data_IF_645840205832
#
_entry.id   IF_645840205832
#
_cell.length_a   1.000
_cell.length_b   1.000
_cell.length_c   1.000
_cell.angle_alpha   90.00
_cell.angle_beta   90.00
_cell.angle_gamma   90.00
#
_symmetry.space_group_name_H-M   'P 1'
#
loop_
_entity.id
_entity.type
_entity.pdbx_description
1 polymer ?
#
# COMPACT_ATOMS: atom_id res chain seq x y z
N UNK A 1 -13.14 0.93 8.67
CA UNK A 1 -12.88 -0.65 7.81
C UNK A 1 -12.74 -0.03 6.32
N UNK A 2 -12.19 -0.82 5.62
CA UNK A 2 -11.75 -0.64 4.25
C UNK A 2 -13.10 -1.94 3.53
N UNK A 3 -13.72 -1.35 2.50
CA UNK A 3 -14.95 -2.60 2.14
C UNK A 3 -14.11 -3.04 0.50
N UNK A 4 -13.56 -2.57 0.28
CA UNK A 4 -12.46 -3.05 -0.65
C UNK A 4 -11.16 -1.58 -0.92
N UNK A 5 -9.97 -1.97 -1.87
CA UNK A 5 -8.79 -1.42 -2.06
C UNK A 5 -9.22 0.28 -2.63
N UNK A 6 -8.81 1.22 -1.91
CA UNK A 6 -8.65 2.67 -2.53
C UNK A 6 -7.88 3.19 -1.96
N UNK A 7 -7.51 4.74 -2.83
CA UNK A 7 -6.78 5.80 -2.38
C UNK A 7 -7.27 5.95 -0.44
N UNK A 8 -6.19 6.10 0.14
CA UNK A 8 -6.34 6.73 1.43
C UNK A 8 -6.83 7.88 1.19
N UNK A 9 -6.37 8.59 0.27
CA UNK A 9 -6.93 10.33 0.53
C UNK A 9 -8.41 10.21 0.64
N UNK A 10 -9.55 8.90 -0.56
CA UNK A 10 -11.03 8.99 -0.45
C UNK A 10 -11.55 8.74 0.73
N UNK A 11 -11.03 8.35 2.17
CA UNK A 11 -11.15 8.00 3.40
C UNK A 11 -11.84 8.86 3.83
N UNK A 12 -13.08 8.89 4.39
CA UNK A 12 -13.89 9.66 4.96
C UNK A 12 -13.12 10.08 6.48
N UNK A 13 -12.69 9.40 7.31
CA UNK A 13 -11.81 9.96 8.12
C UNK A 13 -10.57 10.69 7.51
N UNK A 14 -10.64 11.58 8.52
CA UNK A 14 -9.06 12.28 8.34
C UNK A 14 -7.72 12.05 8.71
N UNK A 15 -7.52 11.50 10.09
CA UNK A 15 -6.51 10.49 10.33
C UNK A 15 -5.50 9.39 9.02
N UNK A 16 -6.76 9.07 7.97
CA UNK A 16 -6.25 8.69 7.14
C UNK A 16 -6.31 8.54 5.64
N UNK A 17 -7.14 10.32 5.34
CA UNK A 17 -6.83 11.05 4.44
C UNK A 17 -5.59 11.85 3.90
N UNK A 18 -5.35 12.27 5.52
CA UNK A 18 -3.94 12.87 5.74
C UNK A 18 -2.74 11.87 5.92
N UNK A 19 -2.86 10.66 5.90
CA UNK A 19 -1.75 9.83 6.12
C UNK A 19 -0.53 9.83 5.49
N UNK A 20 0.20 9.65 6.08
CA UNK A 20 1.56 9.46 5.32
C UNK A 20 2.51 8.60 6.11
N UNK A 21 2.81 7.51 5.70
CA UNK A 21 3.74 6.44 6.13
C UNK A 21 3.57 5.16 6.22
N UNK A 22 3.77 4.62 6.83
CA UNK A 22 3.41 2.60 6.58
C UNK A 22 2.24 1.79 6.70
N UNK A 23 1.10 1.22 5.91
CA UNK A 23 0.15 0.44 6.60
C UNK A 23 0.19 -0.72 5.68
N UNK A 24 0.09 -1.76 6.91
CA UNK A 24 0.23 -3.03 6.27
C UNK A 24 -1.11 -3.64 5.68
N UNK A 25 -1.59 -4.58 4.66
CA UNK A 25 -2.36 -5.02 4.17
C UNK A 25 -2.42 -6.66 4.35
N UNK A 26 -2.75 -7.52 4.94
CA UNK A 26 -3.25 -8.76 5.27
C UNK A 26 -4.04 -9.17 4.92
N UNK A 27 -4.19 -10.31 4.02
CA UNK A 27 -5.15 -11.36 3.78
C UNK A 27 -4.50 -12.59 3.47
N UNK A 28 -5.33 -13.79 3.65
CA UNK A 28 -5.46 -14.97 2.97
C UNK A 28 -5.73 -15.50 1.48
N UNK A 29 -5.12 -16.21 1.16
CA UNK A 29 -5.72 -17.05 -0.37
C UNK A 29 -5.19 -18.10 -0.25
N UNK A 30 -5.84 -18.79 -1.33
CA UNK A 30 -5.43 -20.80 -1.64
C UNK A 30 -4.30 -20.25 -2.58
N UNK A 31 -3.17 -20.99 -2.65
CA UNK A 31 -2.33 -21.35 -3.76
C UNK A 31 -3.19 -22.16 -4.76
N UNK A 32 -2.94 -21.69 -6.45
CA UNK A 32 -3.17 -22.54 -7.16
C UNK A 32 -2.56 -23.99 -7.56
N UNK A 33 -2.84 -24.28 -8.47
CA UNK A 33 -2.63 -25.89 -8.71
C UNK A 33 -0.61 -25.92 -8.99
N UNK A 34 -0.26 -26.34 -7.96
CA UNK A 34 1.48 -26.89 -8.13
C UNK A 34 1.64 -26.98 -9.85
N UNK A 35 2.73 -26.40 -10.03
CA UNK A 35 3.41 -26.31 -11.01
C UNK A 35 3.68 -25.66 -12.08
N UNK A 36 2.71 -24.25 -12.09
CA UNK A 36 2.73 -23.46 -12.86
C UNK A 36 3.64 -22.33 -12.37
N UNK A 37 4.42 -21.52 -13.14
CA UNK A 37 4.84 -20.21 -12.36
C UNK A 37 3.59 -19.28 -11.66
N UNK A 38 3.71 -18.42 -10.85
CA UNK A 38 2.21 -17.98 -9.34
C UNK A 38 3.15 -16.77 -9.81
N UNK A 39 2.75 -15.56 -10.42
CA UNK A 39 3.12 -14.16 -10.70
C UNK A 39 2.15 -13.14 -9.64
N UNK A 40 2.33 -12.79 -8.87
CA UNK A 40 1.61 -11.56 -7.88
C UNK A 40 1.58 -10.21 -8.09
N UNK A 41 1.08 -9.38 -8.88
CA UNK A 41 0.63 -8.47 -9.50
C UNK A 41 0.04 -7.39 -8.35
N UNK A 42 0.12 -6.25 -7.81
CA UNK A 42 -0.37 -5.59 -7.05
C UNK A 42 -1.04 -4.28 -7.89
N UNK A 43 -1.26 -4.82 -9.16
CA UNK A 43 -1.82 -3.52 -9.79
C UNK A 43 -1.16 -2.15 -9.87
N UNK A 44 -2.19 -1.10 -9.27
CA UNK A 44 -1.74 0.88 -8.72
C UNK A 44 -1.37 0.39 -7.11
N UNK A 45 -0.17 1.14 -7.04
CA UNK A 45 0.37 1.42 -6.00
C UNK A 45 0.86 2.89 -5.95
N UNK A 46 0.55 3.20 -4.49
CA UNK A 46 0.82 4.78 -4.37
C UNK A 46 1.43 4.82 -3.18
N UNK A 47 2.96 4.51 -3.06
CA UNK A 47 3.91 4.52 -4.00
C UNK A 47 4.93 3.24 -3.76
N UNK A 48 5.62 2.88 -3.50
CA UNK A 48 5.91 1.66 -2.92
C UNK A 48 5.03 0.28 -2.17
N UNK A 49 5.77 -0.81 -2.42
CA UNK A 49 5.35 -1.99 -1.75
C UNK A 49 6.33 -2.95 -1.09
N UNK A 50 6.86 -3.32 0.24
CA UNK A 50 7.47 -4.86 0.71
C UNK A 50 6.70 -5.41 0.38
N UNK A 51 6.87 -7.12 -0.37
CA UNK A 51 5.38 -7.97 -0.07
C UNK A 51 6.25 -9.13 0.39
N UNK A 52 5.50 -9.69 1.48
CA UNK A 52 5.81 -10.92 1.90
C UNK A 52 4.81 -12.10 2.18
N UNK A 53 5.16 -13.37 1.63
CA UNK A 53 4.22 -14.59 1.56
C UNK A 53 4.54 -15.05 2.86
N UNK A 54 3.95 -15.53 3.82
CA UNK A 54 3.89 -16.77 4.51
C UNK A 54 4.85 -16.53 6.10
N UNK A 55 5.06 -15.32 5.88
CA UNK A 55 6.56 -14.25 6.55
C UNK A 55 7.92 -13.80 6.32
N UNK A 56 7.42 -14.43 4.49
CA UNK A 56 9.09 -14.62 3.85
C UNK A 56 9.17 -13.18 3.04
N UNK A 57 10.13 -12.57 3.45
CA UNK A 57 10.21 -11.27 2.81
C UNK A 57 11.01 -11.41 0.84
N UNK A 58 10.21 -11.15 -0.11
CA UNK A 58 9.98 -11.03 -1.43
C UNK A 58 10.25 -9.85 -1.77
N UNK A 59 10.76 -8.89 -1.10
CA UNK A 59 11.70 -7.47 -1.11
C UNK A 59 10.71 -6.57 -1.86
N UNK A 60 11.62 -5.06 -2.47
CA UNK A 60 10.36 -4.01 -2.52
C UNK A 60 9.91 -3.58 -3.80
N UNK A 61 8.84 -3.26 -4.60
CA UNK A 61 8.46 -2.86 -5.03
C UNK A 61 8.43 -1.22 -5.40
N UNK A 62 9.46 -0.54 -6.44
CA UNK A 62 8.83 0.50 -6.62
C UNK A 62 8.88 1.11 -7.89
N UNK A 63 8.81 -0.05 -8.36
CA UNK A 63 8.30 0.79 -10.03
C UNK A 63 8.03 0.21 -11.02
N UNK A 64 6.70 0.40 -11.16
CA UNK A 64 6.14 -0.71 -12.25
C UNK A 64 6.90 -1.28 -13.39
N UNK A 65 6.31 -2.22 -13.40
CA UNK A 65 5.01 -3.21 -13.14
C UNK A 65 5.32 -3.45 -11.32
N UNK A 66 4.52 -3.62 -10.61
CA UNK A 66 4.77 -4.03 -9.22
C UNK A 66 4.41 -5.94 -9.27
N UNK A 67 5.28 -6.22 -10.15
CA UNK A 67 5.15 -7.74 -10.09
C UNK A 67 6.49 -8.27 -9.36
N UNK A 68 5.75 -9.82 -8.93
CA UNK A 68 7.19 -10.82 -8.34
C UNK A 68 6.53 -12.08 -8.72
N UNK A 69 7.48 -12.87 -8.96
CA UNK A 69 7.44 -14.53 -8.62
C UNK A 69 7.21 -14.74 -7.46
N UNK A 70 6.13 -15.62 -6.46
CA UNK A 70 6.10 -15.96 -5.85
C UNK A 70 5.83 -17.30 -5.71
N UNK A 71 6.24 -18.18 -6.69
CA UNK A 71 6.29 -19.91 -7.22
C UNK A 71 6.57 -20.55 -5.78
N UNK A 72 7.87 -20.10 -5.44
CA UNK A 72 8.89 -21.18 -4.35
C UNK A 72 8.53 -20.66 -2.89
N UNK A 73 7.97 -20.16 -2.80
CA UNK A 73 7.47 -19.16 -1.40
C UNK A 73 6.08 -20.06 -0.76
N UNK A 74 5.19 -20.41 -1.85
CA UNK A 74 4.11 -20.95 -1.72
C UNK A 74 3.61 -22.05 -1.11
N UNK A 75 2.84 -22.57 -0.22
CA UNK A 75 2.35 -23.96 0.74
C UNK A 75 1.33 -24.08 -0.04
N UNK A 76 0.57 -25.40 -0.06
CA UNK A 76 -0.70 -26.31 -0.12
C UNK A 76 -1.58 -25.50 0.97
N UNK A 77 -2.65 -25.45 0.12
CA UNK A 77 -4.17 -24.65 0.69
C UNK A 77 -3.53 -23.21 0.78
N UNK A 78 -3.84 -22.62 2.28
CA UNK A 78 -3.47 -21.37 2.47
C UNK A 78 -2.55 -20.83 2.92
N UNK A 79 -2.34 -19.60 2.14
CA UNK A 79 -1.11 -18.35 2.24
C UNK A 79 -1.41 -17.29 2.35
N UNK A 80 -0.72 -16.68 3.25
CA UNK A 80 -0.96 -15.54 4.44
C UNK A 80 0.33 -14.78 3.72
N UNK A 81 -0.84 -13.15 2.93
CA UNK A 81 0.18 -11.88 1.93
C UNK A 81 -0.16 -10.90 2.58
N UNK A 82 0.79 -10.61 3.48
CA UNK A 82 1.49 -8.78 3.65
C UNK A 82 1.98 -8.42 2.66
N UNK A 83 0.91 -6.88 2.49
CA UNK A 83 2.11 -5.93 1.52
C UNK A 83 2.25 -4.86 2.85
N UNK A 84 3.61 -4.27 2.91
CA UNK A 84 3.05 -3.15 3.24
C UNK A 84 3.70 -2.21 2.06
N UNK A 85 2.58 -0.73 2.54
CA UNK A 85 2.71 -0.25 1.53
C UNK A 85 3.08 1.60 2.35
N UNK A 86 3.78 2.29 1.51
CA UNK A 86 4.46 3.04 1.96
C UNK A 86 4.42 4.56 0.89
N UNK A 87 3.71 5.69 1.39
CA UNK A 87 4.13 6.79 0.75
C UNK A 87 4.92 8.33 1.51
N UNK A 88 5.00 9.27 0.46
CA UNK A 88 5.45 10.15 0.61
C UNK A 88 5.18 11.59 2.23
N UNK A 89 5.52 12.01 2.97
CA UNK A 89 5.13 12.59 4.06
C UNK A 89 4.46 14.05 3.42
N UNK A 90 4.34 14.23 1.97
CA UNK A 90 3.19 15.30 1.42
C UNK A 90 1.51 15.27 1.95
N UNK A 91 0.80 14.28 2.25
CA UNK A 91 -0.24 14.22 2.54
C UNK A 91 -0.47 14.69 3.94
N UNK A 92 0.53 14.52 4.75
CA UNK A 92 0.69 14.52 5.97
C UNK A 92 1.10 15.74 6.58
N UNK A 93 1.51 16.07 5.69
CA UNK A 93 2.27 17.95 5.56
C UNK A 93 0.98 18.77 5.10
N UNK A 94 0.17 18.73 4.32
CA UNK A 94 -1.22 18.88 3.48
C UNK A 94 -2.28 18.98 5.19
N UNK A 95 -2.12 18.11 5.61
CA UNK A 95 -3.26 17.65 6.73
C UNK A 95 -3.13 18.68 7.85
N UNK A 96 -1.32 18.78 8.09
CA UNK A 96 -1.04 19.51 9.36
C UNK A 96 -1.15 21.01 9.31
N UNK A 97 -1.42 21.57 8.08
CA UNK A 97 -1.70 23.10 7.68
C UNK A 97 -2.86 23.33 7.54
N UNK A 98 -4.09 21.81 7.10
CA UNK A 98 -5.77 22.12 7.28
C UNK A 98 -5.99 22.86 8.11
N UNK A 99 -7.06 23.65 8.47
CA UNK A 99 -7.91 23.81 9.58
C UNK A 99 -8.48 23.15 9.83
N UNK A 100 -8.83 22.38 11.24
CA UNK A 100 -9.65 21.18 11.73
C UNK A 100 -9.16 19.91 11.97
N UNK A 101 -8.14 20.08 11.33
CA UNK A 101 -7.51 18.23 10.98
C UNK A 101 -6.61 18.34 12.59
N UNK A 102 -6.78 17.20 13.32
CA UNK A 102 -6.27 16.71 14.45
C UNK A 102 -5.17 15.90 14.22
N UNK A 103 -3.77 16.47 14.25
CA UNK A 103 -2.82 15.36 14.42
C UNK A 103 -1.52 15.46 15.48
N UNK A 104 -0.84 15.11 15.78
CA UNK A 104 0.49 15.26 16.61
C UNK A 104 0.81 16.06 16.24
N UNK A 105 1.11 17.03 14.95
CA UNK A 105 1.97 17.35 14.47
C UNK A 105 2.90 16.39 13.63
N UNK A 106 3.66 17.22 12.09
CA UNK A 106 4.69 17.22 11.96
C UNK A 106 5.40 18.12 12.07
N UNK A 107 6.78 18.44 11.63
CA UNK A 107 7.69 19.56 11.81
C UNK A 107 8.46 19.63 10.38
N UNK A 108 8.52 20.77 10.24
CA UNK A 108 9.91 20.77 8.86
C UNK A 108 9.97 22.61 8.71
N UNK A 109 11.75 22.29 8.86
CA UNK A 109 12.19 24.02 8.81
C UNK A 109 11.92 24.72 7.72
N UNK A 110 10.89 24.51 6.77
CA UNK A 110 10.68 25.26 5.53
C UNK A 110 8.87 24.79 5.04
N UNK A 111 7.89 25.70 5.54
CA UNK A 111 6.53 24.93 5.23
C UNK A 111 6.52 25.33 3.44
N UNK A 112 6.70 24.02 2.85
CA UNK A 112 7.11 23.38 1.56
C UNK A 112 5.63 23.38 0.66
N UNK A 113 4.10 23.12 1.45
CA UNK A 113 2.20 22.72 1.41
C UNK A 113 2.00 23.94 2.04
N UNK A 114 0.98 23.91 1.37
CA UNK A 114 -0.50 24.93 1.53
C UNK A 114 -1.32 23.76 2.04
N UNK A 115 -2.39 24.97 2.76
CA UNK A 115 -4.03 23.77 2.38
C UNK A 115 -4.56 23.84 1.12
N UNK A 116 -3.75 24.80 -0.02
CA UNK A 116 -4.62 23.99 -0.97
C UNK A 116 -3.77 23.38 -2.48
N UNK A 117 -3.19 22.56 -1.59
CA UNK A 117 -2.19 21.62 -2.35
C UNK A 117 -2.66 20.37 -2.42
N UNK A 118 -2.78 19.90 -3.72
CA UNK A 118 -3.98 18.64 -3.90
C UNK A 118 -2.89 17.68 -3.24
N UNK A 119 -3.57 16.86 -2.36
CA UNK A 119 -3.16 15.63 -2.07
C UNK A 119 -3.01 14.32 -3.10
N UNK A 120 -1.76 13.46 -2.84
CA UNK A 120 -1.41 12.51 -4.29
C UNK A 120 -2.44 11.02 -3.84
N UNK A 121 -2.77 10.27 -4.71
CA UNK A 121 -2.98 9.40 -3.99
C UNK A 121 -2.36 8.17 -3.12
N UNK A 122 -2.72 7.26 -2.53
CA UNK A 122 -2.20 6.89 -1.22
C UNK A 122 -2.36 5.74 -1.28
N UNK A 123 -1.97 4.72 -1.00
CA UNK A 123 -2.39 3.10 -0.67
C UNK A 123 -1.82 1.85 -2.00
N UNK A 124 -2.76 0.92 -1.72
CA UNK A 124 -2.80 -0.05 -2.52
C UNK A 124 -4.09 0.06 -3.44
N UNK A 125 -3.80 0.45 -4.37
CA UNK A 125 -5.15 0.87 -5.19
C UNK A 125 -5.60 -0.41 -5.91
N UNK A 126 -4.71 -1.72 -6.47
CA UNK A 126 -4.96 -2.64 -6.81
C UNK A 126 -5.65 -2.60 -8.72
N UNK A 127 -5.93 -3.36 -9.24
CA UNK A 127 -6.55 -4.22 -8.67
C UNK A 127 -5.42 -5.34 -8.29
N UNK A 128 -5.11 -5.88 -6.83
CA UNK A 128 -4.32 -6.88 -6.85
C UNK A 128 -4.50 -8.69 -7.57
N UNK A 129 -3.97 -8.84 -7.62
CA UNK A 129 -4.22 -10.42 -8.82
C UNK A 129 -3.22 -11.82 -8.40
N UNK A 130 -3.65 -12.65 -8.96
CA UNK A 130 -2.65 -13.72 -8.92
C UNK A 130 -2.99 -14.52 -10.68
N UNK A 131 -1.09 -14.03 -11.07
CA UNK A 131 -1.35 -14.74 -12.57
C UNK A 131 -0.58 -16.16 -12.19
N UNK A 132 -1.16 -16.71 -13.30
CA UNK A 132 -0.61 -18.64 -13.77
C UNK A 132 0.19 -18.06 -14.78
N UNK A 133 1.59 -18.40 -14.87
CA UNK A 133 2.55 -18.79 -16.35
C UNK A 133 2.80 -19.90 -16.28
#
# INVERSE_FOLDING_TARGET
EFPALQSWTDHAKEEIKYFSGEAIYSTAFTAPEKGKAVILELGEVADIAVVRVNGQDLGTLWMHPYKLDISTVLQEGENLLEITVINPWRNRLVGDVTPGVKSAGTFTSQQVVKESTELKPAGLLGPVQIILE
#
